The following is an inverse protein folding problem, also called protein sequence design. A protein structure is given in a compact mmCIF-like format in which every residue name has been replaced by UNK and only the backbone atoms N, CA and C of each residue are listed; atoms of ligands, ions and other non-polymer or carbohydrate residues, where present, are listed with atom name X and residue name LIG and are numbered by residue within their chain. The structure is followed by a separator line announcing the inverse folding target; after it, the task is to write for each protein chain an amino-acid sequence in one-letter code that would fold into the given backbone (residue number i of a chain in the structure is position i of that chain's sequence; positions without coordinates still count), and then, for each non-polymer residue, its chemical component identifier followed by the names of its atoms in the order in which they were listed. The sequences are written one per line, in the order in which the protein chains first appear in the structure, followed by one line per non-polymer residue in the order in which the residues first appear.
data_IF_406012961061
#
_entry.id   IF_406012961061
#
_cell.length_a   1.000
_cell.length_b   1.000
_cell.length_c   1.000
_cell.angle_alpha   90.00
_cell.angle_beta   90.00
_cell.angle_gamma   90.00
#
_symmetry.space_group_name_H-M   'P 1'
#
loop_
_entity.id
_entity.type
_entity.pdbx_description
1 polymer ?
#
# COMPACT_ATOMS: atom_id res chain seq x y z
N UNK A 1 29.47 11.32 -2.66
CA UNK A 1 28.55 11.76 -3.49
C UNK A 1 26.86 12.10 -2.39
N UNK A 2 26.55 12.84 -1.83
CA UNK A 2 25.42 13.01 -1.26
C UNK A 2 23.96 12.99 -1.96
N UNK A 3 23.63 11.62 -1.63
CA UNK A 3 22.79 10.92 -1.72
C UNK A 3 21.21 11.84 -1.26
N UNK A 4 20.53 12.63 -2.28
CA UNK A 4 19.58 13.26 -1.89
C UNK A 4 18.08 12.52 -2.28
N UNK A 5 17.68 12.65 -0.59
CA UNK A 5 16.39 11.68 -0.62
C UNK A 5 15.33 12.13 -1.51
N UNK A 6 15.51 13.17 -2.14
CA UNK A 6 14.15 13.79 -3.37
C UNK A 6 14.20 13.16 -4.22
N UNK A 7 14.70 12.29 -4.92
CA UNK A 7 15.22 11.70 -6.44
C UNK A 7 14.41 10.85 -6.49
N UNK A 8 13.32 9.90 -6.04
CA UNK A 8 12.18 9.62 -6.32
C UNK A 8 10.67 10.19 -6.27
N UNK A 9 10.78 10.71 -7.65
CA UNK A 9 9.26 11.12 -7.90
C UNK A 9 8.55 9.90 -8.28
N UNK A 10 8.00 9.23 -7.32
CA UNK A 10 6.80 8.14 -7.39
C UNK A 10 5.60 8.45 -8.35
N UNK A 11 5.16 8.46 -9.23
CA UNK A 11 4.27 9.46 -9.85
C UNK A 11 2.94 9.00 -9.47
N UNK A 12 2.80 9.67 -8.21
CA UNK A 12 1.51 9.63 -7.15
C UNK A 12 1.92 10.49 -6.15
N UNK A 13 2.35 12.03 -6.40
CA UNK A 13 2.50 13.34 -5.64
C UNK A 13 1.38 12.94 -4.59
N UNK A 14 0.43 12.26 -4.36
CA UNK A 14 -0.85 12.81 -3.18
C UNK A 14 0.20 13.28 -2.34
N UNK A 15 -0.52 14.79 -2.12
CA UNK A 15 0.28 15.61 -0.96
C UNK A 15 -0.45 15.35 0.24
N UNK A 16 0.03 14.10 0.95
CA UNK A 16 -0.05 14.26 2.33
C UNK A 16 1.38 15.35 3.22
N UNK A 17 0.23 17.05 3.02
CA UNK A 17 1.45 17.73 3.65
C UNK A 17 1.02 16.91 5.12
N UNK A 18 2.36 16.62 5.77
CA UNK A 18 2.46 16.84 7.45
C UNK A 18 2.05 18.38 7.63
N UNK A 19 1.26 18.24 7.70
CA UNK A 19 0.29 20.21 7.96
C UNK A 19 0.25 19.50 9.78
N UNK A 20 1.10 20.13 10.41
CA UNK A 20 -0.08 20.49 11.54
C UNK A 20 -1.04 20.54 11.56
N UNK A 21 -2.34 20.30 11.72
CA UNK A 21 -3.71 20.45 11.78
C UNK A 21 -4.03 21.38 11.62
N UNK A 22 -5.02 21.73 10.76
CA UNK A 22 -5.48 22.97 10.31
C UNK A 22 -5.94 23.52 11.64
N UNK A 23 -5.66 25.19 11.75
CA UNK A 23 -6.41 25.61 12.71
C UNK A 23 -8.18 25.48 12.38
N UNK A 24 -8.61 24.55 13.45
CA UNK A 24 -10.09 24.01 13.34
C UNK A 24 -10.89 25.75 13.02
N UNK A 25 -11.72 25.10 11.89
CA UNK A 25 -12.67 26.22 11.55
C UNK A 25 -13.69 26.05 12.79
N UNK A 26 -13.79 26.93 13.48
CA UNK A 26 -14.58 26.70 14.98
C UNK A 26 -15.96 27.60 14.17
N UNK A 27 -16.60 26.44 13.64
CA UNK A 27 -18.13 26.06 13.80
C UNK A 27 -18.12 25.25 15.34
N UNK A 28 -19.20 25.93 15.69
CA UNK A 28 -19.70 25.67 17.28
C UNK A 28 -19.52 24.29 17.09
N UNK A 29 -19.20 23.13 17.49
CA UNK A 29 -19.87 21.98 17.53
C UNK A 29 -19.42 21.20 19.36
N UNK A 30 -20.26 21.48 20.13
CA UNK A 30 -20.41 20.95 21.84
C UNK A 30 -19.61 19.75 21.85
N UNK A 31 -19.10 19.48 22.44
CA UNK A 31 -18.29 18.69 22.80
C UNK A 31 -19.56 17.22 23.76
N UNK A 32 -20.19 16.29 23.12
CA UNK A 32 -20.67 15.74 23.80
C UNK A 32 -21.05 14.47 22.92
N UNK A 33 -21.79 14.61 21.27
CA UNK A 33 -22.82 13.66 20.82
C UNK A 33 -22.59 13.94 19.06
N UNK A 34 -21.63 13.14 19.16
CA UNK A 34 -21.67 12.66 17.49
C UNK A 34 -21.94 11.49 17.74
N UNK A 35 -23.02 11.42 16.66
CA UNK A 35 -23.86 10.56 16.21
C UNK A 35 -23.35 9.45 15.17
N UNK A 36 -21.92 9.13 16.05
CA UNK A 36 -20.83 7.89 15.68
C UNK A 36 -21.73 6.93 14.62
N UNK A 37 -21.13 6.41 13.42
CA UNK A 37 -21.70 5.52 12.65
C UNK A 37 -20.35 5.13 11.88
N UNK A 38 -20.42 3.59 12.13
CA UNK A 38 -19.37 3.20 10.66
C UNK A 38 -20.17 2.52 8.86
N UNK A 39 -21.77 3.00 8.92
CA UNK A 39 -22.12 2.11 8.25
C UNK A 39 -22.23 3.63 6.92
N UNK A 40 -22.11 4.41 7.85
CA UNK A 40 -21.86 6.04 6.76
C UNK A 40 -20.89 6.76 6.97
N UNK A 41 -19.61 6.73 6.27
CA UNK A 41 -18.53 7.63 6.31
C UNK A 41 -18.44 9.19 5.57
N UNK A 42 -17.23 9.87 5.71
CA UNK A 42 -16.93 11.35 5.08
C UNK A 42 -16.48 10.12 3.92
N UNK A 43 -16.46 10.89 2.84
CA UNK A 43 -15.55 10.75 1.42
C UNK A 43 -14.52 12.17 1.32
N UNK A 44 -13.50 11.06 0.62
CA UNK A 44 -12.25 12.08 -0.47
C UNK A 44 -12.27 11.74 -1.68
N UNK A 45 -12.25 13.13 -2.16
CA UNK A 45 -12.19 12.80 -3.76
C UNK A 45 -10.92 13.24 -4.06
N UNK A 46 -10.42 13.08 -5.00
CA UNK A 46 -9.09 13.83 -5.35
C UNK A 46 -8.85 14.17 -6.92
N UNK A 47 -8.44 15.91 -7.08
CA UNK A 47 -8.59 16.82 -8.13
C UNK A 47 -7.40 16.00 -8.89
N UNK A 48 -7.46 15.30 -10.73
CA UNK A 48 -6.40 14.87 -11.63
C UNK A 48 -5.30 15.78 -11.24
N UNK A 49 -4.28 15.05 -11.49
CA UNK A 49 -3.34 15.98 -11.95
C UNK A 49 -2.74 16.51 -10.81
N UNK A 50 -1.85 17.58 -10.55
CA UNK A 50 -0.33 18.39 -9.52
C UNK A 50 -1.64 18.66 -8.46
N UNK A 51 -2.82 18.92 -8.02
CA UNK A 51 -3.65 19.68 -8.09
C UNK A 51 -3.49 21.01 -8.27
N UNK A 52 -4.25 22.44 -7.01
CA UNK A 52 -4.85 23.50 -8.18
C UNK A 52 -4.44 24.55 -6.82
N UNK A 53 -2.98 25.39 -7.04
CA UNK A 53 -2.77 26.54 -5.83
C UNK A 53 -4.30 27.43 -5.89
N UNK A 54 -4.81 27.56 -4.77
CA UNK A 54 -5.78 28.57 -4.22
C UNK A 54 -5.41 29.60 -3.20
N UNK A 55 -5.64 30.77 -3.41
CA UNK A 55 -5.23 31.59 -2.44
C UNK A 55 -6.82 32.18 -1.75
N UNK A 56 -6.29 32.54 -0.70
CA UNK A 56 -7.54 33.41 0.16
C UNK A 56 -8.39 34.00 -0.88
N UNK A 57 -9.54 34.14 -0.63
CA UNK A 57 -10.58 35.10 -1.47
C UNK A 57 -10.61 34.28 -2.99
N UNK A 58 -9.62 33.72 -3.38
CA UNK A 58 -9.74 33.64 -5.00
C UNK A 58 -11.10 32.62 -5.13
N UNK A 59 -12.12 32.86 -6.37
CA UNK A 59 -13.16 32.16 -6.23
C UNK A 59 -12.46 31.13 -7.25
N UNK A 60 -13.02 29.64 -6.78
CA UNK A 60 -12.87 28.68 -8.03
C UNK A 60 -13.91 27.94 -8.14
N UNK A 61 -13.80 27.61 -9.44
CA UNK A 61 -15.30 26.82 -10.13
C UNK A 61 -14.77 25.40 -9.90
N UNK A 62 -15.86 24.53 -9.06
CA UNK A 62 -15.93 23.36 -9.04
C UNK A 62 -17.17 22.74 -9.68
N UNK A 63 -16.97 21.73 -10.62
CA UNK A 63 -17.94 20.85 -11.38
C UNK A 63 -18.14 19.32 -10.55
N UNK A 64 -19.10 19.25 -10.26
CA UNK A 64 -19.82 18.10 -9.55
C UNK A 64 -20.71 17.67 -10.95
N UNK A 65 -20.29 16.34 -11.22
CA UNK A 65 -21.14 15.40 -11.84
C UNK A 65 -21.41 14.03 -11.13
N UNK A 66 -22.53 13.32 -11.37
CA UNK A 66 -23.27 12.11 -10.92
C UNK A 66 -24.04 11.26 -11.78
N UNK A 67 -23.62 9.99 -11.74
CA UNK A 67 -24.84 8.92 -12.15
C UNK A 67 -25.45 8.61 -11.58
N UNK A 68 -25.86 7.17 -11.55
CA UNK A 68 -26.57 5.87 -10.86
C UNK A 68 -26.18 5.58 -10.04
N UNK A 69 -24.61 5.32 -9.87
CA UNK A 69 -24.09 4.83 -8.65
C UNK A 69 -22.37 5.53 -8.31
N UNK A 70 -22.23 6.72 -8.93
CA UNK A 70 -20.70 7.39 -8.35
C UNK A 70 -21.06 9.17 -8.70
N UNK A 71 -20.27 9.71 -7.89
CA UNK A 71 -19.86 11.07 -7.92
C UNK A 71 -18.48 11.04 -8.38
N UNK A 72 -18.43 12.05 -8.86
CA UNK A 72 -16.70 12.73 -9.59
C UNK A 72 -17.17 14.21 -9.47
N UNK A 73 -15.96 14.84 -9.08
CA UNK A 73 -15.67 16.08 -8.89
C UNK A 73 -14.57 16.76 -9.65
N UNK A 74 -14.46 18.08 -10.59
CA UNK A 74 -13.28 18.46 -11.38
C UNK A 74 -13.25 19.96 -11.33
N UNK A 75 -12.20 19.86 -11.27
CA UNK A 75 -11.74 21.89 -10.88
C UNK A 75 -11.66 22.70 -12.31
N UNK A 76 -12.11 23.36 -12.92
CA UNK A 76 -12.28 24.29 -13.65
C UNK A 76 -11.21 25.32 -13.52
N UNK A 77 -10.15 24.68 -14.24
CA UNK A 77 -8.52 25.78 -14.25
C UNK A 77 -8.92 26.55 -16.07
N UNK A 78 -8.87 27.70 -15.53
CA UNK A 78 -8.56 28.31 -17.24
C UNK A 78 -7.67 28.22 -17.38
N UNK A 79 -7.32 27.21 -18.88
CA UNK A 79 -5.79 27.10 -19.65
C UNK A 79 -5.33 25.09 -19.86
N UNK A 80 -5.39 24.71 -19.09
CA UNK A 80 -5.67 23.11 -19.29
C UNK A 80 -6.30 22.02 -18.92
N UNK A 81 -7.29 21.73 -20.17
CA UNK A 81 -7.72 20.91 -20.29
C UNK A 81 -6.94 19.05 -19.26
N UNK A 82 -8.08 18.52 -18.52
CA UNK A 82 -7.04 17.33 -18.26
C UNK A 82 -6.94 16.42 -18.98
N UNK A 83 -5.42 16.30 -19.15
CA UNK A 83 -4.40 15.69 -19.37
C UNK A 83 -5.36 13.87 -18.68
N UNK A 84 -5.92 13.27 -19.69
CA UNK A 84 -6.66 11.84 -19.30
C UNK A 84 -4.88 11.07 -19.00
N UNK A 85 -5.06 10.65 -18.22
CA UNK A 85 -3.65 9.84 -17.06
C UNK A 85 -3.22 9.07 -18.67
N UNK A 86 -1.96 8.66 -18.61
CA UNK A 86 -1.12 7.82 -19.59
C UNK A 86 -1.71 6.28 -18.93
N UNK A 87 -1.75 5.68 -19.84
CA UNK A 87 -2.29 3.91 -19.46
C UNK A 87 -1.67 3.20 -18.67
N UNK A 88 -0.50 3.79 -18.00
CA UNK A 88 0.42 3.18 -17.23
C UNK A 88 0.61 3.23 -15.71
N UNK A 89 -0.79 3.71 -15.59
CA UNK A 89 -1.34 3.71 -14.24
C UNK A 89 -1.25 2.72 -13.29
N UNK A 90 -0.82 2.75 -11.87
CA UNK A 90 -1.04 1.25 -11.73
C UNK A 90 -1.67 2.21 -9.95
N UNK A 91 -2.65 1.33 -10.19
CA UNK A 91 -4.01 1.37 -9.44
C UNK A 91 -3.66 1.04 -8.26
N UNK A 92 -3.56 1.87 -6.67
CA UNK A 92 -3.24 1.29 -5.38
C UNK A 92 -3.99 1.79 -4.37
N UNK A 93 -4.44 1.01 -3.18
CA UNK A 93 -5.48 1.75 -2.12
C UNK A 93 -4.52 2.40 -1.71
N UNK A 94 -5.68 4.22 -1.09
CA UNK A 94 -4.82 5.04 -1.03
C UNK A 94 -3.97 4.77 0.48
N UNK A 95 -4.15 3.58 1.41
CA UNK A 95 -2.89 3.29 2.38
C UNK A 95 -1.32 3.17 1.94
N UNK A 96 -1.40 2.51 0.32
CA UNK A 96 -0.48 1.93 0.12
C UNK A 96 0.01 3.06 -0.49
N UNK A 97 -0.89 4.19 -1.21
CA UNK A 97 0.04 5.26 -1.42
C UNK A 97 0.38 6.39 -0.62
N UNK A 98 -0.18 6.43 0.20
CA UNK A 98 0.08 6.90 1.80
C UNK A 98 1.35 6.59 2.57
N UNK A 99 1.79 5.42 2.48
CA UNK A 99 3.10 4.77 2.52
C UNK A 99 4.05 5.17 1.87
N UNK A 100 4.10 4.70 0.25
CA UNK A 100 5.15 5.78 -0.45
C UNK A 100 5.31 7.02 -0.30
N UNK A 101 4.49 7.47 0.16
CA UNK A 101 4.90 8.88 0.44
C UNK A 101 5.25 9.52 1.51
N UNK A 102 5.26 8.56 2.66
CA UNK A 102 5.96 8.34 4.15
C UNK A 102 7.80 8.11 3.68
N UNK A 103 8.25 9.51 3.87
CA UNK A 103 9.83 9.71 4.12
C UNK A 103 10.07 8.56 5.17
N UNK A 104 9.83 8.79 6.41
CA UNK A 104 10.58 8.02 7.35
C UNK A 104 10.73 6.44 7.10
N UNK A 105 9.41 5.75 6.28
CA UNK A 105 10.04 4.46 5.83
C UNK A 105 10.50 4.34 4.79
N UNK A 106 10.24 4.98 3.62
CA UNK A 106 11.68 5.22 2.47
C UNK A 106 12.83 5.47 3.07
N UNK A 107 13.11 5.53 3.96
CA UNK A 107 14.59 6.30 4.43
C UNK A 107 15.05 5.07 4.62
N UNK A 108 13.93 4.34 6.09
CA UNK A 108 14.34 2.79 6.71
C UNK A 108 14.75 1.78 5.12
N UNK A 109 14.15 1.71 4.14
CA UNK A 109 14.11 1.04 3.52
C UNK A 109 15.78 1.10 2.96
N UNK A 110 15.66 2.37 2.32
CA UNK A 110 17.26 3.03 1.78
C UNK A 110 18.29 2.30 3.01
N UNK A 111 17.93 2.79 4.09
CA UNK A 111 19.12 2.25 5.02
C UNK A 111 19.69 0.49 5.31
N UNK A 112 18.43 -0.01 5.41
CA UNK A 112 18.42 -1.61 5.13
C UNK A 112 19.15 -2.15 4.04
N UNK A 113 18.81 -1.61 2.69
CA UNK A 113 19.40 -1.88 1.44
C UNK A 113 20.86 -1.59 1.59
N UNK A 114 21.47 -0.60 1.98
CA UNK A 114 22.74 -0.42 2.06
C UNK A 114 23.17 -0.91 2.97
N UNK A 115 22.62 -0.85 4.31
CA UNK A 115 23.73 -1.76 4.86
C UNK A 115 23.96 -3.15 4.70
N UNK A 116 22.69 -3.96 4.00
CA UNK A 116 22.85 -5.15 3.49
C UNK A 116 24.40 -5.33 2.58
N UNK A 117 24.57 -4.70 2.44
CA UNK A 117 25.94 -4.68 1.04
C UNK A 117 27.09 -4.04 1.54
N UNK A 118 27.74 -3.53 2.32
CA UNK A 118 28.63 -3.10 2.74
C UNK A 118 29.76 -3.98 3.00
N UNK A 119 29.26 -5.29 2.27
CA UNK A 119 30.28 -6.45 2.01
C UNK A 119 30.69 -7.15 0.52
N UNK A 120 30.18 -6.32 -0.33
CA UNK A 120 29.78 -7.15 -1.65
C UNK A 120 29.68 -6.21 -2.62
N UNK A 121 30.51 -6.44 -3.82
CA UNK A 121 30.76 -5.56 -5.13
C UNK A 121 29.49 -5.78 -6.11
N UNK A 122 28.99 -6.55 -6.36
CA UNK A 122 27.90 -6.80 -7.45
C UNK A 122 26.63 -7.84 -7.01
N UNK A 123 25.98 -8.06 -6.15
CA UNK A 123 24.96 -8.40 -5.55
C UNK A 123 23.91 -9.21 -6.75
N UNK A 124 23.56 -10.33 -6.84
CA UNK A 124 22.44 -10.46 -7.28
C UNK A 124 21.05 -10.20 -6.50
N UNK A 125 19.89 -9.81 -6.73
CA UNK A 125 19.11 -9.23 -5.95
C UNK A 125 17.64 -9.87 -6.70
N UNK A 126 17.16 -10.80 -5.79
CA UNK A 126 15.08 -10.88 -6.15
C UNK A 126 14.61 -9.90 -5.43
N UNK A 127 13.61 -9.22 -5.90
CA UNK A 127 12.59 -8.92 -5.49
C UNK A 127 11.10 -9.71 -5.15
N UNK A 128 11.26 -10.56 -4.40
CA UNK A 128 10.07 -11.48 -4.20
C UNK A 128 8.55 -11.27 -4.20
N UNK A 129 7.98 -10.17 -4.63
CA UNK A 129 6.60 -9.82 -4.19
C UNK A 129 6.48 -8.72 -5.36
N UNK A 130 5.29 -8.06 -4.78
CA UNK A 130 5.18 -6.74 -5.85
C UNK A 130 5.31 -5.55 -5.81
N UNK A 131 6.43 -5.27 -5.14
CA UNK A 131 6.84 -4.23 -4.80
C UNK A 131 7.86 -3.45 -5.64
N UNK A 132 6.78 -2.74 -6.21
CA UNK A 132 7.48 -1.69 -7.04
C UNK A 132 8.06 -0.55 -6.63
N UNK A 133 8.28 -0.13 -5.32
CA UNK A 133 9.16 0.96 -5.26
C UNK A 133 11.24 0.23 -4.81
N UNK A 134 10.73 -1.21 -4.08
CA UNK A 134 12.15 -1.45 -3.59
C UNK A 134 12.88 -1.95 -5.10
N UNK A 135 12.60 -2.06 -6.02
CA UNK A 135 13.01 -2.59 -7.62
C UNK A 135 14.04 -1.54 -7.62
N UNK A 136 13.03 -0.29 -8.11
CA UNK A 136 14.03 0.75 -8.29
C UNK A 136 15.09 1.38 -7.30
N UNK A 137 14.97 1.22 -5.83
CA UNK A 137 16.15 1.50 -4.57
C UNK A 137 17.11 0.60 -4.81
N UNK A 138 16.85 -1.20 -5.32
CA UNK A 138 17.89 -1.89 -5.22
C UNK A 138 19.14 -1.52 -6.11
N UNK A 139 18.06 -1.13 -7.90
CA UNK A 139 18.97 -0.84 -8.25
C UNK A 139 19.90 0.84 -8.69
N UNK A 140 18.96 1.33 -8.42
CA UNK A 140 19.41 2.90 -7.81
C UNK A 140 21.06 2.75 -6.56
N UNK A 141 20.33 2.28 -5.83
CA UNK A 141 21.68 2.21 -4.99
C UNK A 141 22.98 1.30 -5.09
N UNK A 142 22.43 0.56 -5.94
CA UNK A 142 23.49 -0.60 -6.34
C UNK A 142 23.58 -0.51 -7.91
N UNK A 143 24.25 0.16 -8.42
CA UNK A 143 24.03 -0.11 -10.31
C UNK A 143 24.89 -0.86 -11.00
N UNK A 144 25.78 -1.70 -10.57
CA UNK A 144 26.43 -2.69 -11.08
C UNK A 144 25.38 -4.17 -10.27
N UNK A 145 24.11 -4.01 -9.96
CA UNK A 145 23.90 -5.47 -9.37
C UNK A 145 22.75 -5.72 -9.88
N UNK A 146 22.28 -7.35 -10.35
CA UNK A 146 21.12 -7.74 -11.43
C UNK A 146 20.08 -8.00 -10.67
N UNK A 147 19.01 -7.41 -10.88
CA UNK A 147 18.03 -6.76 -10.07
C UNK A 147 16.09 -7.69 -10.90
N UNK A 148 16.06 -9.01 -10.45
CA UNK A 148 15.30 -9.62 -10.56
C UNK A 148 14.21 -9.49 -9.76
N UNK A 149 12.77 -8.65 -10.64
CA UNK A 149 11.43 -8.83 -9.71
C UNK A 149 10.36 -10.12 -10.49
N UNK A 150 9.77 -10.12 -9.17
CA UNK A 150 9.08 -11.48 -9.67
C UNK A 150 7.60 -10.75 -10.12
N UNK A 151 6.94 -9.77 -9.31
CA UNK A 151 5.53 -9.44 -9.51
C UNK A 151 4.16 -10.07 -10.10
N UNK A 152 4.09 -10.84 -8.87
CA UNK A 152 3.27 -12.33 -8.80
C UNK A 152 1.92 -12.10 -9.76
N UNK A 153 1.09 -10.88 -9.01
CA UNK A 153 0.14 -10.04 -9.09
C UNK A 153 -0.14 -8.99 -10.30
N UNK A 154 1.22 -8.07 -10.09
CA UNK A 154 1.29 -6.86 -11.11
C UNK A 154 1.80 -7.13 -12.31
N UNK A 155 2.55 -8.50 -12.70
CA UNK A 155 2.94 -8.61 -13.83
C UNK A 155 3.66 -7.69 -14.34
N UNK A 156 2.81 -7.80 -16.29
CA UNK A 156 3.39 -6.51 -17.08
C UNK A 156 3.18 -4.96 -16.68
N UNK A 157 1.76 -4.70 -16.26
CA UNK A 157 1.79 -3.72 -15.22
C UNK A 157 2.67 -3.40 -14.57
N UNK A 158 2.96 -4.00 -13.44
CA UNK A 158 4.68 -3.62 -12.86
C UNK A 158 5.63 -3.28 -13.59
N UNK A 159 5.94 -4.04 -14.90
CA UNK A 159 6.80 -3.61 -15.66
C UNK A 159 6.38 -2.02 -16.19
N UNK A 160 5.57 -1.78 -16.85
CA UNK A 160 5.23 -0.78 -17.40
C UNK A 160 5.09 0.23 -16.34
N UNK A 161 5.22 0.08 -15.22
CA UNK A 161 4.92 1.25 -13.93
C UNK A 161 6.55 1.69 -13.68
N UNK A 162 7.27 0.37 -13.63
CA UNK A 162 8.52 0.87 -13.23
C UNK A 162 9.58 1.49 -14.31
N UNK A 163 9.17 1.14 -15.55
CA UNK A 163 9.70 1.54 -16.67
C UNK A 163 9.01 3.18 -17.12
N UNK A 164 7.93 3.75 -16.68
CA UNK A 164 7.09 5.13 -16.50
C UNK A 164 8.09 6.02 -15.38
N UNK A 165 8.66 5.40 -14.52
CA UNK A 165 9.20 5.78 -12.97
C UNK A 165 10.96 6.43 -13.59
N UNK A 166 11.49 4.62 -14.20
CA UNK A 166 12.90 5.14 -14.51
C UNK A 166 12.48 6.60 -15.40
N UNK A 167 11.95 5.92 -16.75
CA UNK A 167 11.74 6.82 -17.73
C UNK A 167 11.92 8.83 -17.32
N UNK A 168 11.01 8.92 -16.49
CA UNK A 168 10.52 9.88 -15.37
C UNK A 168 12.05 10.41 -14.70
N UNK A 169 12.58 9.43 -14.12
CA UNK A 169 13.63 9.95 -13.44
C UNK A 169 15.26 9.47 -14.09
N UNK A 170 14.99 9.55 -15.39
CA UNK A 170 16.56 9.53 -15.78
C UNK A 170 17.42 8.17 -15.39
N UNK A 171 16.33 6.60 -14.29
CA UNK A 171 17.11 5.70 -14.50
C UNK A 171 16.98 4.78 -15.63
N UNK A 172 18.63 3.90 -15.40
CA UNK A 172 18.99 3.05 -16.27
C UNK A 172 17.75 1.45 -15.79
N UNK A 173 17.32 0.95 -16.90
CA UNK A 173 16.20 -0.40 -16.36
C UNK A 173 16.98 -1.41 -16.84
N UNK A 174 18.56 -1.21 -17.37
CA UNK A 174 19.04 -2.29 -17.89
C UNK A 174 19.72 -3.44 -16.69
N UNK A 175 19.19 -3.13 -15.89
CA UNK A 175 19.84 -4.09 -14.30
C UNK A 175 18.77 -4.42 -14.05
N UNK A 176 17.22 -4.40 -14.65
CA UNK A 176 16.04 -4.86 -13.63
C UNK A 176 15.33 -5.74 -15.02
N UNK A 177 15.30 -6.98 -14.59
CA UNK A 177 14.78 -8.22 -15.11
C UNK A 177 13.47 -8.31 -14.37
N UNK A 178 11.71 -8.02 -15.31
CA UNK A 178 11.00 -8.93 -14.44
C UNK A 178 10.65 -10.01 -14.94
N UNK A 179 10.29 -10.69 -14.42
CA UNK A 179 10.32 -12.11 -14.30
C UNK A 179 9.00 -12.54 -14.71
N UNK A 180 8.01 -11.95 -13.86
CA UNK A 180 6.13 -12.06 -13.77
C UNK A 180 5.78 -13.64 -13.79
N UNK A 181 6.83 -14.37 -12.58
CA UNK A 181 6.35 -15.84 -12.17
C UNK A 181 6.16 -15.73 -10.70
N UNK A 182 5.96 -17.02 -10.07
CA UNK A 182 5.84 -17.10 -8.64
C UNK A 182 7.17 -18.04 -8.39
N UNK A 183 7.30 -18.18 -6.91
CA UNK A 183 8.83 -18.87 -6.77
C UNK A 183 8.85 -20.15 -6.82
N UNK A 184 7.54 -20.89 -7.03
CA UNK A 184 7.93 -22.29 -7.32
C UNK A 184 8.13 -22.60 -8.88
N UNK A 185 7.91 -21.73 -9.70
CA UNK A 185 8.23 -22.32 -11.32
C UNK A 185 9.60 -21.30 -11.49
N UNK A 186 10.10 -20.64 -10.94
CA UNK A 186 11.59 -20.27 -11.25
C UNK A 186 12.70 -21.09 -10.69
N UNK A 187 13.72 -20.77 -12.04
CA UNK A 187 14.93 -21.59 -11.94
C UNK A 187 15.88 -20.74 -12.02
N UNK A 188 17.23 -21.69 -12.26
CA UNK A 188 18.59 -21.01 -12.26
C UNK A 188 18.32 -20.46 -13.60
N UNK A 189 17.76 -20.89 -14.69
CA UNK A 189 18.03 -20.46 -16.10
C UNK A 189 17.45 -19.10 -16.03
N UNK A 190 16.39 -18.71 -15.02
CA UNK A 190 15.74 -17.45 -15.16
C UNK A 190 16.64 -16.10 -14.56
N UNK A 191 17.83 -16.98 -13.99
CA UNK A 191 18.52 -16.28 -13.21
C UNK A 191 20.07 -15.88 -14.08
N UNK A 192 19.83 -16.61 -14.99
CA UNK A 192 21.44 -16.47 -16.05
C UNK A 192 22.35 -17.18 -15.40
N UNK A 193 22.00 -18.50 -14.81
CA UNK A 193 23.07 -19.04 -14.13
C UNK A 193 23.39 -18.56 -12.89
N UNK A 194 22.92 -17.55 -11.78
CA UNK A 194 23.74 -16.92 -11.06
C UNK A 194 22.90 -17.11 -9.63
N UNK A 195 23.38 -17.31 -8.39
CA UNK A 195 23.10 -17.29 -6.98
C UNK A 195 22.56 -15.89 -7.23
N UNK A 196 21.25 -16.37 -6.08
CA UNK A 196 21.10 -14.81 -5.56
C UNK A 196 21.61 -14.97 -3.94
N UNK A 197 21.94 -13.52 -4.08
CA UNK A 197 23.17 -12.70 -2.98
C UNK A 197 22.12 -11.90 -1.66
N UNK A 198 20.96 -11.73 -2.50
CA UNK A 198 19.74 -11.21 -1.83
C UNK A 198 18.60 -11.10 -2.44
N UNK A 199 17.80 -11.34 -1.24
CA UNK A 199 16.17 -11.92 -1.01
C UNK A 199 15.51 -10.60 -0.76
N UNK A 200 14.90 -9.65 -1.51
CA UNK A 200 13.60 -8.88 -0.94
C UNK A 200 12.29 -8.54 -1.16
N UNK A 201 11.72 -7.87 -0.03
CA UNK A 201 10.45 -8.04 -0.30
C UNK A 201 9.69 -6.76 0.47
N UNK A 202 8.40 -5.96 0.37
CA UNK A 202 8.04 -5.24 1.61
C UNK A 202 6.91 -6.18 2.30
N UNK A 203 7.23 -7.78 2.26
CA UNK A 203 6.15 -8.16 1.91
C UNK A 203 4.69 -7.60 1.48
N UNK A 204 4.68 -6.99 0.07
CA UNK A 204 3.37 -6.58 -0.57
C UNK A 204 2.62 -7.02 -1.68
N UNK A 205 1.79 -7.77 -1.54
CA UNK A 205 1.05 -8.46 -2.44
C UNK A 205 -0.39 -7.66 -3.20
N UNK A 206 -0.32 -7.07 -4.62
CA UNK A 206 -0.95 -6.28 -4.93
C UNK A 206 -2.61 -6.83 -4.73
N UNK A 207 -2.51 -8.37 -5.42
CA UNK A 207 -3.98 -9.34 -5.55
C UNK A 207 -4.95 -9.54 -4.00
N UNK A 208 -4.00 -9.11 -3.01
CA UNK A 208 -4.36 -9.31 -1.46
C UNK A 208 -4.27 -7.96 -0.56
N UNK A 209 -3.89 -6.77 -1.41
CA UNK A 209 -4.82 -5.37 -0.82
C UNK A 209 -5.99 -5.45 -0.02
N UNK A 210 -5.71 -4.90 0.76
CA UNK A 210 -7.15 -5.25 2.30
C UNK A 210 -7.48 -6.32 2.51
N UNK A 211 -6.82 -7.67 2.50
CA UNK A 211 -6.86 -8.68 3.25
C UNK A 211 -6.14 -8.65 4.61
N UNK A 212 -6.21 -9.77 5.20
CA UNK A 212 -5.52 -9.64 6.26
C UNK A 212 -4.20 -9.79 6.99
N UNK A 213 -3.55 -9.26 7.87
CA UNK A 213 -2.30 -8.71 7.42
C UNK A 213 -1.06 -9.98 7.07
N UNK A 214 -1.46 -11.45 8.12
CA UNK A 214 -0.76 -12.67 8.25
C UNK A 214 -1.10 -12.79 6.72
N UNK A 215 -1.77 -12.71 5.61
CA UNK A 215 -1.83 -13.12 4.24
C UNK A 215 0.04 -12.30 3.49
N UNK A 216 0.42 -11.83 4.25
CA UNK A 216 1.65 -11.10 3.73
C UNK A 216 2.94 -12.48 4.13
N UNK A 217 2.93 -13.08 5.02
CA UNK A 217 3.38 -14.63 5.29
C UNK A 217 3.86 -15.23 4.15
N UNK A 218 3.27 -15.00 3.43
CA UNK A 218 3.55 -15.57 1.88
C UNK A 218 4.71 -15.08 1.94
N UNK A 219 5.61 -13.83 1.86
CA UNK A 219 7.08 -13.90 1.84
C UNK A 219 7.90 -14.94 2.30
N UNK A 220 7.88 -15.65 3.40
CA UNK A 220 8.11 -16.76 3.91
C UNK A 220 8.04 -17.94 2.79
N UNK A 221 6.86 -18.02 2.68
CA UNK A 221 6.81 -19.42 1.99
C UNK A 221 7.70 -18.98 0.30
N UNK A 222 7.77 -17.76 -0.13
CA UNK A 222 8.39 -17.62 -1.79
C UNK A 222 9.83 -17.62 -1.07
N UNK A 223 10.58 -17.44 -0.35
CA UNK A 223 12.36 -17.40 0.69
C UNK A 223 12.52 -18.86 0.43
N UNK A 224 11.27 -19.40 1.08
CA UNK A 224 11.29 -21.03 1.37
C UNK A 224 11.32 -21.65 -0.27
N UNK A 225 10.60 -21.67 -1.18
CA UNK A 225 11.37 -22.22 -2.12
C UNK A 225 11.65 -21.57 -3.26
N UNK A 226 12.67 -20.45 -3.10
CA UNK A 226 13.75 -19.91 -3.23
C UNK A 226 15.19 -20.29 -3.01
N UNK A 227 14.78 -20.97 -1.80
CA UNK A 227 16.47 -21.36 -0.91
C UNK A 227 17.03 -22.37 -1.78
N UNK A 228 16.65 -23.25 -2.70
CA UNK A 228 17.88 -23.79 -3.59
C UNK A 228 18.27 -22.58 -4.91
N UNK A 229 18.00 -21.69 -5.16
CA UNK A 229 18.45 -20.69 -5.63
C UNK A 229 19.67 -19.57 -5.10
N UNK A 230 19.39 -19.62 -3.94
CA UNK A 230 20.04 -18.96 -2.81
C UNK A 230 21.49 -19.36 -3.22
N UNK A 231 22.41 -18.00 -2.52
CA UNK A 231 24.01 -18.32 -1.68
C UNK A 231 23.72 -18.45 -0.20
N UNK A 232 24.75 -19.38 -0.33
CA UNK A 232 24.94 -20.02 1.23
C UNK A 232 24.57 -18.33 2.42
N UNK A 233 25.04 -17.71 1.72
CA UNK A 233 25.62 -16.29 2.63
C UNK A 233 24.05 -15.38 2.44
N UNK A 234 22.56 -15.60 2.14
CA UNK A 234 22.27 -14.97 1.19
C UNK A 234 21.26 -14.15 2.52
N UNK A 235 21.40 -13.24 1.58
CA UNK A 235 20.90 -11.71 2.74
C UNK A 235 19.55 -11.88 2.64
N UNK A 236 18.53 -11.76 3.64
CA UNK A 236 16.56 -11.61 3.38
C UNK A 236 16.19 -10.59 4.27
N UNK A 237 15.58 -9.83 3.40
CA UNK A 237 14.69 -8.54 4.29
C UNK A 237 13.15 -8.82 3.68
N UNK A 238 12.37 -8.54 4.75
CA UNK A 238 12.90 -8.76 5.95
C UNK A 238 13.32 -10.40 6.31
N UNK A 239 13.84 -9.94 7.49
CA UNK A 239 14.27 -11.43 8.24
C UNK A 239 13.78 -12.46 9.18
N UNK A 240 12.44 -11.55 9.59
CA UNK A 240 11.82 -11.94 10.77
C UNK A 240 10.38 -11.01 10.31
N UNK A 241 9.24 -12.16 10.54
CA UNK A 241 7.77 -11.49 10.67
C UNK A 241 7.45 -11.58 12.34
N UNK A 242 6.81 -10.65 12.78
CA UNK A 242 6.21 -10.42 14.32
C UNK A 242 4.70 -10.65 14.22
N UNK A 243 4.21 -11.34 14.52
CA UNK A 243 2.35 -11.34 14.89
C UNK A 243 2.40 -10.46 16.17
N UNK A 244 1.65 -9.29 16.46
CA UNK A 244 1.63 -8.92 17.76
C UNK A 244 -0.06 -8.51 17.69
N UNK A 245 -0.44 -8.55 19.44
CA UNK A 245 -1.50 -8.60 19.38
C UNK A 245 -1.76 -7.16 20.67
N UNK A 246 -2.69 -6.78 20.34
CA UNK A 246 -2.84 -5.63 22.16
C UNK A 246 -4.68 -5.71 22.13
N UNK A 247 -4.58 -5.58 23.04
CA UNK A 247 -6.25 -5.43 23.44
C UNK A 247 -6.52 -3.80 23.83
N UNK A 248 -7.54 -3.52 23.33
CA UNK A 248 -7.89 -2.40 23.70
C UNK A 248 -9.46 -2.38 23.52
N UNK A 249 -10.08 -1.05 24.13
CA UNK A 249 -10.84 -0.39 24.39
C UNK A 249 -11.14 0.79 23.41
N UNK A 250 -12.10 0.08 22.34
CA UNK A 250 -12.21 1.33 20.82
C UNK A 250 -13.81 2.31 21.20
N UNK A 251 -14.33 3.29 21.55
CA UNK A 251 -15.10 3.44 22.05
C UNK A 251 -16.23 3.55 21.62
N UNK A 252 -15.94 3.28 20.08
CA UNK A 252 -17.49 3.29 18.98
C UNK A 252 -17.42 2.37 18.53
N UNK A 253 -16.03 1.66 17.71
CA UNK A 253 -16.28 0.31 17.16
C UNK A 253 -16.49 -0.85 17.40
N UNK A 254 -16.74 -1.27 18.48
CA UNK A 254 -17.48 -2.11 19.12
C UNK A 254 -19.05 -2.60 18.91
N UNK A 255 -19.85 -1.06 18.38
CA UNK A 255 -21.06 -0.98 18.17
C UNK A 255 -21.44 -1.83 17.15
N UNK A 256 -20.59 -1.91 15.79
CA UNK A 256 -20.24 -2.45 14.41
C UNK A 256 -20.78 -3.70 14.82
N UNK A 257 -19.97 -4.72 15.52
CA UNK A 257 -20.46 -5.66 15.81
C UNK A 257 -21.20 -6.21 17.01
N UNK A 258 -21.79 -5.45 17.97
CA UNK A 258 -22.85 -5.43 19.06
C UNK A 258 -23.83 -6.66 18.82
N UNK A 259 -24.17 -7.54 19.87
CA UNK A 259 -25.20 -8.11 19.54
C UNK A 259 -26.81 -7.23 19.60
N UNK A 260 -27.62 -7.22 18.54
CA UNK A 260 -29.28 -6.58 18.65
C UNK A 260 -30.01 -7.57 19.50
N UNK A 261 -30.70 -6.45 20.50
CA UNK A 261 -31.52 -6.99 20.91
C UNK A 261 -33.18 -5.81 20.57
N UNK A 262 -33.90 -5.46 21.65
CA UNK A 262 -34.44 -4.24 21.45
C UNK A 262 -33.97 -2.84 21.08
N UNK A 263 -34.53 -2.73 19.52
CA UNK A 263 -34.59 -1.50 19.03
C UNK A 263 -35.87 -0.71 18.79
N UNK A 264 -35.83 0.21 18.56
CA UNK A 264 -36.90 1.22 19.00
C UNK A 264 -38.43 0.35 19.13
N UNK A 265 -38.14 -0.96 20.30
CA UNK A 265 -39.15 -1.09 20.46
C UNK A 265 -39.92 -3.06 20.12
N UNK A 266 -38.50 -3.17 19.19
CA UNK A 266 -38.99 -4.70 17.90
C UNK A 266 -37.45 -5.44 18.46
N UNK A 267 -38.17 -6.73 19.08
CA UNK A 267 -36.65 -7.49 19.26
C UNK A 267 -35.66 -7.37 17.99
N UNK A 268 -34.75 -7.48 17.72
CA UNK A 268 -33.85 -7.71 17.05
C UNK A 268 -32.76 -8.95 16.81
N UNK A 269 -33.21 -9.84 17.93
CA UNK A 269 -32.21 -10.66 18.68
C UNK A 269 -32.16 -12.05 17.51
N UNK A 270 -32.89 -12.32 16.51
CA UNK A 270 -33.03 -13.08 15.43
C UNK A 270 -31.39 -12.77 14.44
N UNK A 271 -31.38 -11.82 14.56
CA UNK A 271 -30.41 -10.74 12.87
C UNK A 271 -28.79 -11.51 14.02
N UNK A 272 -28.73 -11.68 15.37
CA UNK A 272 -27.43 -11.92 15.60
C UNK A 272 -27.34 -13.42 15.38
N UNK A 273 -28.04 -14.35 15.57
CA UNK A 273 -27.78 -15.85 14.86
C UNK A 273 -27.07 -16.01 13.36
N UNK A 274 -28.02 -14.71 12.77
CA UNK A 274 -27.78 -14.88 11.33
C UNK A 274 -26.58 -14.33 10.67
N UNK A 275 -26.18 -13.05 11.40
CA UNK A 275 -25.14 -11.99 10.54
C UNK A 275 -23.76 -12.34 11.13
N UNK A 276 -24.16 -12.80 12.67
CA UNK A 276 -23.44 -12.94 13.77
C UNK A 276 -22.98 -11.87 14.49
N UNK A 277 -22.47 -11.88 15.84
CA UNK A 277 -22.68 -10.84 16.82
C UNK A 277 -21.27 -10.99 17.58
N UNK A 278 -21.18 -9.84 18.66
CA UNK A 278 -20.12 -10.24 19.27
C UNK A 278 -20.39 -9.50 20.72
N UNK A 279 -20.16 -10.07 22.04
CA UNK A 279 -20.78 -9.48 23.51
C UNK A 279 -21.98 -9.46 23.47
N UNK A 280 -22.31 -9.78 24.54
CA UNK A 280 -23.64 -10.09 25.47
C UNK A 280 -24.58 -10.99 24.88
N UNK A 281 -24.29 -11.96 23.84
CA UNK A 281 -24.55 -13.08 24.12
C UNK A 281 -24.97 -14.27 25.06
N UNK A 282 -25.66 -14.91 24.70
CA UNK A 282 -25.99 -15.89 25.95
C UNK A 282 -25.23 -17.04 25.64
N UNK A 283 -24.57 -17.86 26.83
CA UNK A 283 -23.11 -18.47 27.08
C UNK A 283 -23.49 -19.71 26.14
N UNK A 284 -24.51 -20.25 25.50
CA UNK A 284 -24.20 -21.15 24.09
C UNK A 284 -24.12 -20.92 23.11
N UNK A 285 -24.40 -19.77 22.36
CA UNK A 285 -24.37 -18.95 21.36
C UNK A 285 -22.77 -18.15 21.18
N UNK A 286 -22.04 -18.29 22.46
CA UNK A 286 -20.69 -17.31 21.52
C UNK A 286 -19.62 -18.49 20.78
N UNK A 287 -20.26 -18.26 19.60
CA UNK A 287 -20.00 -19.02 18.06
C UNK A 287 -18.91 -18.15 17.56
N UNK A 288 -18.73 -18.88 16.47
CA UNK A 288 -16.91 -17.99 15.50
C UNK A 288 -17.44 -16.60 15.42
N UNK A 289 -16.19 -15.71 15.91
CA UNK A 289 -15.97 -14.50 15.25
C UNK A 289 -16.08 -14.67 13.59
N UNK A 290 -16.78 -14.38 12.89
CA UNK A 290 -16.52 -14.10 11.43
C UNK A 290 -15.79 -13.71 11.24
N UNK A 291 -14.22 -14.30 10.32
CA UNK A 291 -13.31 -13.56 10.04
C UNK A 291 -13.60 -12.53 8.95
N UNK A 292 -13.39 -11.22 9.18
CA UNK A 292 -13.80 -10.20 8.01
C UNK A 292 -13.51 -10.88 6.92
N UNK A 293 -14.22 -10.34 5.31
CA UNK A 293 -13.96 -10.47 4.20
C UNK A 293 -13.53 -9.06 3.83
#
# INVERSE_FOLDING_TARGET
MKYDNNKFIIASRAYFQQGGLPPTVKGLVLPGTKDWCDHWKQCVWFIQGTGAPAKKDQALSLSASHNQTSSSYQLNMNGKGSRSPKSNHLTLLPEKVALYGDKGWRAALVSVIRNSMSARSSPTCIVADDSVFLALIVSSLLPSSKVFTMFPSLRDRGFNYLQAVADANNLSMDQIKVIGQKASSLTMNDLNHEKVNLIVGEPFYHGSEGMLPWQNLRFWNERTLLDPLLSEDAFSMPCKGILRFCAMSLPDLWRSRRGLEDVEGFDHSVVNDTLGACGDLPGEQQGPCLSYF
#
